data_IF_738823399106
#
_entry.id   IF_738823399106
#
_cell.length_a   1.000
_cell.length_b   1.000
_cell.length_c   1.000
_cell.angle_alpha   90.00
_cell.angle_beta   90.00
_cell.angle_gamma   90.00
#
_symmetry.space_group_name_H-M   'P 1'
#
loop_
_entity.id
_entity.type
_entity.pdbx_description
1 polymer ?
#
# COMPACT_ATOMS: atom_id res chain seq x y z
N UNK A 1 51.88 -28.15 -32.86
CA UNK A 1 51.34 -28.44 -31.94
C UNK A 1 50.23 -27.23 -31.60
N UNK A 2 49.53 -26.95 -31.85
CA UNK A 2 48.48 -25.90 -31.65
C UNK A 2 47.65 -26.29 -30.73
N UNK A 3 48.43 -25.64 -29.15
CA UNK A 3 46.68 -25.76 -28.51
C UNK A 3 46.04 -24.97 -28.35
N UNK A 4 44.62 -25.43 -28.72
CA UNK A 4 43.47 -24.76 -28.54
C UNK A 4 42.89 -24.53 -27.21
N UNK A 5 43.46 -23.33 -26.52
CA UNK A 5 42.99 -22.67 -25.19
C UNK A 5 41.36 -22.26 -25.43
N UNK A 6 40.68 -23.13 -25.07
CA UNK A 6 39.03 -23.87 -25.44
C UNK A 6 38.86 -22.36 -23.66
N UNK A 7 38.72 -20.97 -23.63
CA UNK A 7 38.12 -20.21 -23.02
C UNK A 7 37.17 -20.33 -22.56
N UNK A 8 36.23 -21.31 -21.51
CA UNK A 8 35.16 -21.43 -21.17
C UNK A 8 34.50 -20.43 -20.42
N UNK A 9 34.33 -19.47 -20.93
CA UNK A 9 33.50 -17.87 -20.54
C UNK A 9 32.71 -18.84 -19.61
N UNK A 10 32.73 -19.06 -18.36
CA UNK A 10 31.90 -19.06 -17.35
C UNK A 10 31.02 -17.40 -17.44
N UNK A 11 30.04 -17.20 -18.24
CA UNK A 11 28.93 -16.03 -18.05
C UNK A 11 28.26 -16.91 -16.54
N UNK A 12 28.90 -16.05 -15.49
CA UNK A 12 27.92 -16.79 -14.19
C UNK A 12 26.36 -16.16 -14.94
N UNK A 13 25.28 -17.06 -14.94
CA UNK A 13 23.97 -16.74 -15.20
C UNK A 13 23.83 -15.82 -14.61
N UNK A 14 23.83 -14.34 -14.48
CA UNK A 14 22.73 -13.15 -13.43
C UNK A 14 21.76 -13.85 -12.97
N UNK A 15 21.60 -14.58 -11.90
CA UNK A 15 20.59 -15.08 -11.35
C UNK A 15 20.10 -13.42 -11.05
N UNK A 16 18.88 -13.16 -11.87
CA UNK A 16 17.93 -12.05 -12.02
C UNK A 16 17.26 -11.74 -11.04
N UNK A 17 18.50 -11.64 -9.45
CA UNK A 17 18.08 -11.47 -7.84
C UNK A 17 17.21 -9.96 -8.13
N UNK A 18 16.12 -9.97 -8.23
CA UNK A 18 15.73 -8.15 -8.00
C UNK A 18 15.72 -8.38 -6.72
N UNK A 19 16.27 -6.81 -6.53
CA UNK A 19 16.23 -6.44 -5.01
C UNK A 19 14.74 -6.37 -4.28
N UNK A 20 14.86 -6.90 -2.94
CA UNK A 20 13.79 -7.34 -1.95
C UNK A 20 12.40 -5.85 -2.65
N UNK A 21 13.35 -4.71 -2.71
CA UNK A 21 12.58 -3.50 -3.25
C UNK A 21 11.94 -3.58 -4.27
N UNK A 22 12.90 -3.23 -5.41
CA UNK A 22 12.71 -3.42 -6.90
C UNK A 22 11.21 -4.30 -7.20
N UNK A 23 11.40 -5.80 -6.30
CA UNK A 23 10.51 -6.83 -6.67
C UNK A 23 8.70 -6.82 -6.08
N UNK A 24 9.33 -6.30 -4.57
CA UNK A 24 7.83 -5.19 -3.97
C UNK A 24 6.90 -4.25 -4.76
N UNK A 25 7.85 -3.25 -5.44
CA UNK A 25 7.59 -2.22 -6.61
C UNK A 25 7.04 -2.65 -7.69
N UNK A 26 7.58 -3.91 -8.32
CA UNK A 26 6.94 -4.59 -9.45
C UNK A 26 5.64 -5.21 -8.87
N UNK A 27 5.53 -6.13 -8.69
CA UNK A 27 4.49 -6.48 -7.83
C UNK A 27 3.29 -5.71 -7.86
N UNK A 28 3.89 -5.16 -6.94
CA UNK A 28 3.00 -3.78 -6.38
C UNK A 28 2.34 -3.09 -7.57
N UNK A 29 2.38 -2.45 -8.38
CA UNK A 29 2.78 -2.00 -9.74
C UNK A 29 1.58 -2.90 -10.85
N UNK A 30 2.24 -4.13 -10.65
CA UNK A 30 1.48 -4.54 -11.53
C UNK A 30 -0.20 -5.38 -10.67
N UNK A 31 -0.38 -5.38 -9.42
CA UNK A 31 -1.54 -5.51 -9.09
C UNK A 31 -2.38 -4.22 -8.76
N UNK A 32 -2.00 -2.88 -8.63
CA UNK A 32 -2.59 -1.81 -8.91
C UNK A 32 -3.42 -1.53 -10.21
N UNK A 33 -2.56 -2.00 -11.43
CA UNK A 33 -3.66 -2.14 -12.62
C UNK A 33 -4.41 -3.17 -12.67
N UNK A 34 -4.37 -4.28 -11.98
CA UNK A 34 -5.46 -5.63 -11.71
C UNK A 34 -6.52 -4.84 -11.11
N UNK A 35 -6.19 -4.40 -10.19
CA UNK A 35 -7.28 -3.97 -9.03
C UNK A 35 -7.85 -2.43 -9.55
N UNK A 36 -7.79 -1.74 -10.47
CA UNK A 36 -8.36 -0.77 -10.97
C UNK A 36 -9.55 -1.18 -12.43
N UNK A 37 -9.17 -2.29 -12.71
CA UNK A 37 -9.96 -3.10 -13.26
C UNK A 37 -11.48 -2.89 -12.46
N UNK A 38 -11.01 -3.52 -11.25
CA UNK A 38 -12.80 -3.87 -10.35
C UNK A 38 -13.23 -2.71 -9.20
N UNK A 39 -12.10 -1.16 -9.49
CA UNK A 39 -12.48 -0.50 -9.07
C UNK A 39 -11.76 0.66 -9.07
N UNK A 40 -12.64 2.10 -9.20
CA UNK A 40 -11.81 3.20 -9.33
C UNK A 40 -11.04 3.62 -7.96
N UNK A 41 -11.21 3.43 -7.20
CA UNK A 41 -10.27 3.98 -5.77
C UNK A 41 -9.65 2.36 -4.89
N UNK A 42 -7.98 2.62 -4.74
CA UNK A 42 -7.65 1.90 -4.41
C UNK A 42 -6.86 2.08 -3.33
N UNK A 43 -6.20 1.51 -1.73
CA UNK A 43 -6.05 2.39 -0.97
C UNK A 43 -4.41 1.26 -0.73
N UNK A 44 -3.58 2.19 -0.65
CA UNK A 44 -1.95 1.65 -0.50
C UNK A 44 -1.74 1.85 0.99
N UNK A 45 -1.24 0.99 1.81
CA UNK A 45 -0.41 1.13 2.67
C UNK A 45 1.13 0.63 2.12
N UNK A 46 2.05 1.40 3.14
CA UNK A 46 3.38 0.99 2.77
C UNK A 46 3.74 1.39 4.36
N UNK A 47 5.23 0.84 4.67
CA UNK A 47 6.18 1.11 5.72
C UNK A 47 7.74 1.20 5.43
N UNK A 48 8.20 2.49 5.20
CA UNK A 48 9.65 1.98 4.54
C UNK A 48 10.87 1.27 5.09
N UNK A 49 10.65 0.58 6.60
CA UNK A 49 11.40 -0.41 7.00
C UNK A 49 10.77 -1.28 6.75
N UNK A 50 9.02 -1.58 6.16
CA UNK A 50 8.65 -2.99 6.33
C UNK A 50 8.76 -3.26 4.97
N UNK A 51 9.27 -4.42 4.70
CA UNK A 51 9.56 -5.42 3.18
C UNK A 51 8.17 -5.94 2.67
N UNK A 52 7.22 -4.93 2.71
CA UNK A 52 5.39 -5.42 2.22
C UNK A 52 4.72 -4.22 2.40
N UNK A 53 3.38 -4.05 1.38
CA UNK A 53 2.69 -3.53 1.02
C UNK A 53 1.25 -3.95 1.37
N UNK A 54 0.25 -3.14 1.91
CA UNK A 54 -1.00 -3.56 2.35
C UNK A 54 -1.81 -3.10 1.06
N UNK A 55 -2.79 -3.50 0.31
CA UNK A 55 -3.73 -2.80 -0.61
C UNK A 55 -5.17 -3.06 -0.10
N UNK A 56 -5.98 -2.33 -0.27
CA UNK A 56 -7.46 -3.02 -0.65
C UNK A 56 -8.53 -1.91 -1.17
N UNK A 57 -9.33 -2.03 -1.49
CA UNK A 57 -10.56 -1.51 -2.16
C UNK A 57 -11.69 -2.06 -1.59
N UNK A 58 -12.99 -1.07 -1.90
CA UNK A 58 -14.58 -1.19 -1.72
C UNK A 58 -14.91 -1.78 -2.54
N UNK A 59 -16.07 -3.19 -2.57
CA UNK A 59 -16.97 -3.16 -3.42
C UNK A 59 -17.92 -4.18 -2.56
N UNK A 60 -19.07 -3.38 -3.54
CA UNK A 60 -20.31 -4.48 -2.45
C UNK A 60 -20.51 -4.10 -1.57
N UNK A 61 -20.32 -3.68 -0.33
CA UNK A 61 -20.00 -3.76 1.12
C UNK A 61 -19.19 -5.06 1.27
N UNK A 62 -18.13 -5.08 0.88
CA UNK A 62 -17.18 -6.03 1.17
C UNK A 62 -15.96 -5.14 1.04
N UNK A 63 -14.31 -5.47 2.04
CA UNK A 63 -13.18 -4.84 1.71
C UNK A 63 -12.76 -5.81 1.05
N UNK A 64 -12.17 -6.02 0.25
CA UNK A 64 -11.22 -6.76 -0.91
C UNK A 64 -9.44 -6.59 -0.68
N UNK A 65 -8.89 -7.22 0.48
CA UNK A 65 -7.57 -6.50 1.00
C UNK A 65 -6.32 -8.14 -0.24
N UNK A 66 -4.88 -7.44 0.52
CA UNK A 66 -4.16 -7.79 -0.40
C UNK A 66 -2.95 -7.55 0.59
N UNK A 67 -1.97 -8.71 0.79
CA UNK A 67 -0.67 -8.50 1.69
C UNK A 67 0.19 -8.63 0.11
N UNK A 68 1.01 -7.83 0.01
CA UNK A 68 2.01 -7.92 -0.89
C UNK A 68 3.06 -7.67 -0.52
N UNK A 69 4.24 -9.02 -0.93
CA UNK A 69 5.46 -8.99 -0.25
C UNK A 69 6.81 -9.41 -1.44
N UNK A 70 7.90 -9.26 -1.11
CA UNK A 70 8.74 -9.44 -2.98
C UNK A 70 8.74 -10.46 -3.64
N UNK A 71 8.39 -11.69 -3.32
CA UNK A 71 8.06 -12.71 -3.64
C UNK A 71 6.54 -13.48 -3.68
N UNK A 72 5.73 -12.76 -2.56
CA UNK A 72 4.54 -13.30 -2.87
C UNK A 72 3.44 -12.50 -2.54
N UNK A 73 2.28 -12.68 -3.25
CA UNK A 73 0.98 -12.03 -2.87
C UNK A 73 -0.23 -12.44 -2.51
N UNK A 74 -0.77 -12.29 -1.45
CA UNK A 74 -1.29 -12.77 -0.33
C UNK A 74 -3.06 -12.36 -0.60
N UNK A 75 -3.75 -12.77 -1.38
CA UNK A 75 -5.57 -12.17 -1.74
C UNK A 75 -5.65 -13.02 -0.42
N UNK A 76 -6.57 -11.93 0.69
CA UNK A 76 -7.54 -12.11 1.29
C UNK A 76 -8.95 -12.36 1.21
N UNK A 77 -9.81 -13.37 2.36
CA UNK A 77 -11.56 -13.60 2.38
C UNK A 77 -11.49 -11.83 2.35
N UNK A 78 -12.74 -11.78 1.34
CA UNK A 78 -13.76 -10.65 1.40
C UNK A 78 -14.26 -10.47 2.41
N UNK A 79 -13.86 -9.05 3.48
CA UNK A 79 -14.33 -9.09 4.76
C UNK A 79 -15.72 -8.48 4.22
N UNK A 80 -16.97 -7.92 5.09
CA UNK A 80 -18.23 -7.32 5.06
C UNK A 80 -17.66 -5.88 5.67
N UNK A 81 -17.68 -4.83 4.96
CA UNK A 81 -17.54 -3.82 5.21
C UNK A 81 -19.26 -2.83 5.75
N UNK A 82 -18.85 -2.38 6.82
CA UNK A 82 -20.04 -1.26 7.38
C UNK A 82 -19.93 -0.19 6.46
N UNK A 83 -21.18 0.11 5.91
CA UNK A 83 -21.34 1.52 5.06
C UNK A 83 -20.95 3.08 5.85
N UNK A 84 -19.59 3.62 5.66
CA UNK A 84 -18.94 4.46 6.16
C UNK A 84 -18.75 5.49 5.05
N UNK A 85 -19.52 6.49 4.89
CA UNK A 85 -19.56 7.33 4.08
C UNK A 85 -18.33 8.64 4.98
N UNK A 86 -17.62 9.25 3.46
CA UNK A 86 -17.17 10.06 4.09
C UNK A 86 -17.41 11.23 2.84
N UNK A 87 -17.12 12.72 3.89
CA UNK A 87 -17.39 14.21 2.80
C UNK A 87 -15.93 13.84 2.22
N UNK A 88 -15.96 13.72 0.74
CA UNK A 88 -14.76 13.82 -0.23
C UNK A 88 -13.56 15.20 0.55
N UNK A 89 -14.19 16.05 0.51
CA UNK A 89 -13.63 17.44 1.54
C UNK A 89 -12.82 17.01 2.86
N UNK A 90 -13.02 15.98 2.94
CA UNK A 90 -12.89 14.89 4.39
C UNK A 90 -11.56 14.84 4.15
N UNK A 91 -11.15 14.25 2.79
CA UNK A 91 -10.28 13.69 2.32
C UNK A 91 -9.10 14.53 1.89
N UNK A 92 -9.53 15.10 0.86
CA UNK A 92 -8.29 16.21 0.57
C UNK A 92 -7.41 16.82 1.64
N UNK A 93 -7.77 17.57 2.94
CA UNK A 93 -7.81 17.71 3.91
C UNK A 93 -6.11 16.66 4.48
N UNK A 94 -6.42 15.20 4.49
CA UNK A 94 -5.27 14.62 5.22
C UNK A 94 -4.52 14.52 3.71
N UNK A 95 -5.06 14.58 2.60
CA UNK A 95 -3.54 13.86 1.59
C UNK A 95 -3.14 15.15 0.95
N UNK A 96 -3.22 16.35 1.15
CA UNK A 96 -2.48 17.49 0.55
C UNK A 96 -1.19 17.44 0.43
N UNK A 97 -0.51 17.89 -0.16
CA UNK A 97 1.00 17.82 -0.29
C UNK A 97 1.95 18.77 0.25
N UNK A 98 1.80 19.09 1.66
CA UNK A 98 2.27 19.99 2.28
C UNK A 98 3.31 19.57 3.23
N UNK A 99 4.49 19.65 3.33
CA UNK A 99 5.64 18.89 3.59
C UNK A 99 5.64 19.06 5.15
N UNK A 100 5.07 20.17 6.12
CA UNK A 100 4.72 19.70 7.07
C UNK A 100 2.95 19.64 6.99
N UNK A 101 2.26 18.73 7.68
CA UNK A 101 1.21 18.66 7.52
C UNK A 101 0.83 19.17 9.29
N UNK A 102 0.44 20.10 10.20
CA UNK A 102 0.29 19.62 11.20
C UNK A 102 -1.28 18.91 11.36
N UNK A 103 -1.17 17.79 11.35
CA UNK A 103 -2.62 17.19 11.62
C UNK A 103 -1.64 15.90 12.31
N UNK A 104 -2.63 15.53 14.02
CA UNK A 104 -1.95 14.60 14.19
C UNK A 104 -2.11 13.25 13.87
N UNK A 105 -1.47 12.42 13.91
CA UNK A 105 -1.27 11.13 13.34
C UNK A 105 -1.09 11.10 11.71
N UNK A 106 -0.74 12.25 11.07
CA UNK A 106 -0.51 12.08 9.39
C UNK A 106 0.47 12.79 8.74
N UNK A 107 1.84 13.39 10.29
CA UNK A 107 2.86 13.96 10.02
C UNK A 107 4.04 13.32 9.78
N UNK A 108 5.40 12.88 9.21
CA UNK A 108 5.99 12.41 8.94
C UNK A 108 6.56 11.46 10.03
N UNK A 109 6.70 10.43 9.93
CA UNK A 109 7.00 9.51 11.22
C UNK A 109 8.70 8.62 10.77
N UNK A 110 9.18 8.54 12.38
CA UNK A 110 10.68 7.58 11.64
C UNK A 110 10.14 6.30 10.87
N UNK A 111 9.56 5.76 11.38
CA UNK A 111 9.23 4.40 10.41
C UNK A 111 8.40 4.49 9.59
N UNK A 112 8.55 5.67 9.20
CA UNK A 112 8.40 5.49 7.03
C UNK A 112 7.35 5.65 6.57
N UNK A 113 6.05 5.54 7.64
CA UNK A 113 4.65 4.93 7.64
C UNK A 113 3.80 5.82 6.45
N UNK A 114 3.52 4.99 5.61
CA UNK A 114 1.98 6.08 4.41
C UNK A 114 1.16 5.61 4.08
N UNK A 115 0.70 6.32 3.50
CA UNK A 115 -1.08 5.37 3.04
C UNK A 115 -0.87 6.64 1.64
N UNK A 116 -1.07 5.80 0.14
CA UNK A 116 -1.71 6.25 -0.97
C UNK A 116 -3.22 6.10 -1.15
N UNK A 117 -3.51 7.14 -1.91
CA UNK A 117 -5.07 6.81 -2.41
C UNK A 117 -4.78 6.81 -3.92
N UNK A 118 -5.33 5.71 -4.85
CA UNK A 118 -4.90 5.54 -5.94
C UNK A 118 -6.11 5.67 -6.80
N UNK A 119 -6.37 6.76 -7.56
CA UNK A 119 -7.80 6.73 -8.24
C UNK A 119 -7.39 6.65 -9.68
N UNK A 120 -8.19 5.80 -10.41
CA UNK A 120 -8.17 5.62 -11.81
C UNK A 120 -8.15 6.77 -12.48
N UNK A 121 -7.28 7.34 -13.00
CA UNK A 121 -7.27 7.67 -14.29
C UNK A 121 -6.89 9.25 -13.81
N UNK A 122 -6.23 9.31 -12.67
CA UNK A 122 -6.18 10.51 -11.75
C UNK A 122 -5.27 10.66 -11.15
N UNK A 123 -4.34 11.88 -10.71
CA UNK A 123 -3.30 11.80 -9.49
C UNK A 123 -3.04 11.20 -8.30
N UNK A 124 -2.41 10.32 -7.91
CA UNK A 124 -2.21 9.66 -6.70
C UNK A 124 -1.93 10.26 -5.40
N UNK A 125 -2.91 10.17 -4.24
CA UNK A 125 -2.79 11.41 -3.15
C UNK A 125 -2.08 10.56 -2.33
N UNK A 126 -1.04 11.37 -1.53
CA UNK A 126 -0.35 10.56 -0.38
C UNK A 126 -0.53 11.20 0.56
N UNK A 127 0.26 10.16 1.53
CA UNK A 127 -0.05 11.02 3.05
C UNK A 127 0.70 10.18 3.93
N UNK A 128 1.38 10.78 4.70
CA UNK A 128 2.16 10.20 5.95
C UNK A 128 1.06 9.40 6.86
N UNK A 129 1.63 8.69 7.60
CA UNK A 129 1.09 8.05 8.73
C UNK A 129 1.40 7.31 10.00
N UNK A 130 1.24 8.07 11.01
CA UNK A 130 1.26 7.37 12.26
C UNK A 130 0.36 6.38 12.67
N UNK A 131 0.26 5.06 12.45
CA UNK A 131 -0.56 3.99 12.79
C UNK A 131 -0.94 3.34 14.35
N UNK A 132 0.34 4.33 14.73
CA UNK A 132 0.22 3.89 16.19
C UNK A 132 -0.97 5.19 17.04
N UNK A 133 -0.66 6.11 16.65
CA UNK A 133 -1.71 7.24 17.08
C UNK A 133 -2.50 7.88 16.29
N UNK A 134 -3.40 6.91 15.02
CA UNK A 134 -4.13 6.68 14.67
C UNK A 134 -5.16 5.66 15.50
N UNK A 135 -4.47 4.72 15.80
CA UNK A 135 -5.14 3.52 16.92
C UNK A 135 -5.80 3.69 18.50
N UNK A 136 -4.57 5.04 18.34
CA UNK A 136 -5.08 5.36 20.27
C UNK A 136 -5.81 6.98 20.14
N UNK A 137 -6.21 7.05 18.92
CA UNK A 137 -7.09 8.50 19.00
C UNK A 137 -8.38 8.27 18.35
N UNK A 138 -9.10 9.28 19.02
CA UNK A 138 -10.58 9.04 18.72
C UNK A 138 -10.92 10.16 17.80
N UNK A 139 -11.74 9.73 16.87
CA UNK A 139 -12.22 10.56 15.83
C UNK A 139 -14.05 10.64 15.87
N UNK A 140 -14.26 11.65 15.08
CA UNK A 140 -15.68 11.66 14.87
C UNK A 140 -16.23 10.84 13.99
N UNK A 141 -17.56 9.64 14.23
CA UNK A 141 -18.08 8.83 12.74
C UNK A 141 -17.79 9.73 11.39
N UNK A 142 -17.39 8.73 10.52
CA UNK A 142 -17.87 9.63 9.07
C UNK A 142 -16.69 10.57 8.53
N UNK A 143 -15.32 10.85 9.64
CA UNK A 143 -14.16 11.22 9.49
C UNK A 143 -13.30 10.03 8.04
N UNK A 144 -12.53 10.64 7.33
CA UNK A 144 -11.15 10.10 7.06
C UNK A 144 -10.57 9.17 7.70
N UNK A 145 -10.29 9.86 9.19
CA UNK A 145 -9.22 8.63 10.02
C UNK A 145 -9.82 7.70 10.96
N UNK A 146 -11.17 8.05 10.69
CA UNK A 146 -12.14 7.26 11.60
C UNK A 146 -12.14 6.08 10.76
N UNK A 147 -12.58 5.94 9.31
CA UNK A 147 -12.56 5.03 8.36
C UNK A 147 -11.23 4.34 8.04
N UNK A 148 -10.19 5.03 8.23
CA UNK A 148 -9.10 4.44 7.94
C UNK A 148 -8.72 3.39 9.03
N UNK A 149 -9.04 4.01 10.40
CA UNK A 149 -8.67 3.17 11.49
C UNK A 149 -9.83 1.94 11.28
N UNK A 150 -10.83 1.64 11.06
CA UNK A 150 -11.68 1.03 10.43
C UNK A 150 -11.49 -0.21 9.64
N UNK A 151 -10.94 0.29 8.70
CA UNK A 151 -10.61 -0.38 7.54
C UNK A 151 -9.41 -1.55 7.72
N UNK A 152 -8.46 -0.36 8.25
CA UNK A 152 -7.29 -1.16 8.96
C UNK A 152 -7.19 -2.33 10.25
N UNK A 153 -8.55 -1.96 11.09
CA UNK A 153 -9.00 -2.80 12.12
C UNK A 153 -9.04 -4.16 11.63
N UNK A 154 -9.85 -4.13 10.56
CA UNK A 154 -10.75 -5.00 9.69
C UNK A 154 -9.88 -5.78 9.47
N UNK A 155 -8.68 -5.28 8.76
CA UNK A 155 -8.05 -6.12 7.59
C UNK A 155 -6.30 -6.98 8.92
N UNK A 156 -6.21 -6.40 9.64
CA UNK A 156 -5.18 -6.48 10.34
C UNK A 156 -5.47 -7.73 11.63
N UNK A 157 -6.80 -7.89 11.77
CA UNK A 157 -7.46 -8.85 12.42
C UNK A 157 -7.14 -10.68 11.49
N UNK A 158 -7.19 -10.20 10.24
CA UNK A 158 -6.57 -11.33 9.74
C UNK A 158 -5.19 -12.02 9.65
N UNK A 159 -4.44 -11.31 10.14
CA UNK A 159 -3.08 -11.81 10.39
C UNK A 159 -2.94 -12.51 11.87
#
# INVERSE_FOLDING_TARGET
MKSKIIIVILIPILLEGCSSQLCLQKKTNKLIKELHEEADTVYLYSSAFNNFNLMWYHKNNFIYCFEVKPYRTKKNKPIEAKNISINKDSVNKYFNNFILKDIPCFESVLDGAWIKLLIKNRESLFSNIDTDCLFRNKYSVNSFPYKLRYDLSKIWKLK
#
